data_IF_707896212752
#
_entry.id   IF_707896212752
#
_cell.length_a   1.000
_cell.length_b   1.000
_cell.length_c   1.000
_cell.angle_alpha   90.00
_cell.angle_beta   90.00
_cell.angle_gamma   90.00
#
_symmetry.space_group_name_H-M   'P 1'
#
loop_
_entity.id
_entity.type
_entity.pdbx_description
1 polymer ?
#
# COMPACT_ATOMS: atom_id res chain seq x y z
N UNK A 1 -58.71 25.92 -15.49
CA UNK A 1 -58.10 27.43 -14.54
C UNK A 1 -56.58 27.09 -14.87
N UNK A 2 -56.41 27.92 -15.82
CA UNK A 2 -55.31 28.65 -16.07
C UNK A 2 -54.01 28.33 -16.10
N UNK A 3 -53.33 27.69 -17.25
CA UNK A 3 -52.29 28.99 -17.94
C UNK A 3 -50.68 28.89 -17.36
N UNK A 4 -49.98 28.33 -17.51
CA UNK A 4 -49.29 28.39 -18.47
C UNK A 4 -47.70 29.60 -18.52
N UNK A 5 -47.02 29.28 -19.58
CA UNK A 5 -45.78 30.63 -19.56
C UNK A 5 -44.70 30.36 -18.33
N UNK A 6 -43.19 30.78 -18.95
CA UNK A 6 -42.52 30.99 -19.95
C UNK A 6 -42.39 32.31 -20.12
N UNK A 7 -40.65 32.56 -19.87
CA UNK A 7 -40.04 33.60 -20.30
C UNK A 7 -39.89 34.88 -19.70
N UNK A 8 -39.39 35.37 -19.30
CA UNK A 8 -38.40 36.73 -19.00
C UNK A 8 -36.95 36.60 -18.85
N UNK A 9 -36.48 37.12 -20.35
CA UNK A 9 -35.62 37.50 -20.62
C UNK A 9 -35.51 39.05 -19.90
N UNK A 10 -34.22 39.41 -19.48
CA UNK A 10 -33.74 41.16 -19.95
C UNK A 10 -32.72 41.30 -19.82
N UNK A 11 -32.01 42.09 -20.93
CA UNK A 11 -30.76 42.67 -21.19
C UNK A 11 -30.47 43.96 -19.51
N UNK A 12 -28.72 43.47 -19.63
CA UNK A 12 -28.06 44.34 -19.39
C UNK A 12 -27.68 45.30 -18.37
N UNK A 13 -26.67 45.42 -18.09
CA UNK A 13 -25.83 47.16 -17.83
C UNK A 13 -24.48 46.76 -17.68
N UNK A 14 -23.74 47.34 -18.30
CA UNK A 14 -22.66 47.71 -18.18
C UNK A 14 -22.11 48.56 -17.48
N UNK A 15 -21.40 48.38 -16.21
CA UNK A 15 -20.65 49.64 -15.23
C UNK A 15 -18.85 49.60 -15.48
N UNK A 16 -18.41 49.88 -16.80
CA UNK A 16 -16.71 49.81 -16.50
C UNK A 16 -16.32 50.77 -15.16
N UNK A 17 -15.25 50.30 -14.67
CA UNK A 17 -14.60 51.19 -13.96
C UNK A 17 -13.28 50.94 -13.62
N UNK A 18 -12.34 51.41 -14.03
CA UNK A 18 -10.76 51.89 -14.25
C UNK A 18 -9.88 50.77 -13.51
N UNK A 19 -8.78 49.89 -14.55
CA UNK A 19 -8.06 49.68 -14.05
C UNK A 19 -6.44 50.51 -13.38
N UNK A 20 -6.30 50.38 -12.29
CA UNK A 20 -5.42 51.15 -11.81
C UNK A 20 -4.51 49.98 -10.68
N UNK A 21 -3.44 49.49 -11.05
CA UNK A 21 -2.56 48.76 -10.03
C UNK A 21 -1.64 49.50 -9.10
N UNK A 22 -1.60 48.91 -7.75
CA UNK A 22 -0.96 48.59 -7.25
C UNK A 22 -1.05 47.55 -5.87
N UNK A 23 0.17 46.67 -6.69
CA UNK A 23 0.90 45.49 -6.02
C UNK A 23 1.35 45.68 -4.94
N UNK A 24 0.79 45.34 -3.63
CA UNK A 24 1.41 44.52 -2.45
C UNK A 24 1.33 43.37 -2.02
N UNK A 25 1.95 42.50 -2.56
CA UNK A 25 2.76 41.37 -1.92
C UNK A 25 1.74 40.38 -0.74
N UNK A 26 1.58 38.90 -1.46
CA UNK A 26 0.95 38.09 -0.34
C UNK A 26 1.63 37.71 0.74
N UNK A 27 1.60 37.84 1.64
CA UNK A 27 2.43 37.69 3.08
C UNK A 27 1.20 36.60 3.88
N UNK A 28 1.88 35.15 3.35
CA UNK A 28 1.57 34.61 4.90
C UNK A 28 0.29 33.70 4.87
N UNK A 29 -0.20 32.50 3.93
CA UNK A 29 -0.79 31.70 4.09
C UNK A 29 -0.60 31.10 5.20
N UNK A 30 -1.39 31.03 5.99
CA UNK A 30 -0.92 29.61 7.30
C UNK A 30 -1.98 28.52 6.86
N UNK A 31 -1.60 27.85 6.07
CA UNK A 31 -2.53 26.37 5.88
C UNK A 31 -2.39 25.89 6.96
N UNK A 32 -2.76 25.73 8.04
CA UNK A 32 -3.27 24.72 9.11
C UNK A 32 -3.14 23.29 8.82
N UNK A 33 -1.91 22.70 8.61
CA UNK A 33 -1.30 21.32 8.55
C UNK A 33 -2.17 20.04 9.46
N UNK A 34 -3.03 20.00 9.68
CA UNK A 34 -3.69 18.72 10.08
C UNK A 34 -3.24 18.01 9.57
N UNK A 35 -2.29 17.34 9.91
CA UNK A 35 -1.65 15.98 9.80
C UNK A 35 -2.87 15.00 10.26
N UNK A 36 -3.51 14.19 8.92
CA UNK A 36 -3.77 12.88 8.88
C UNK A 36 -3.23 12.18 9.98
N UNK A 37 -3.37 12.06 11.22
CA UNK A 37 -3.33 10.79 12.47
C UNK A 37 -3.13 9.77 12.03
N UNK A 38 -1.80 9.34 11.65
CA UNK A 38 -1.19 7.82 11.11
C UNK A 38 -2.06 6.74 12.16
N UNK A 39 -3.12 6.09 12.30
CA UNK A 39 -3.57 5.08 12.52
C UNK A 39 -3.28 3.56 12.21
N UNK A 40 -1.73 4.05 12.67
CA UNK A 40 -0.94 1.94 12.44
C UNK A 40 -1.89 1.22 13.30
N UNK A 41 -2.62 0.71 12.62
CA UNK A 41 -3.62 -0.73 12.92
C UNK A 41 -3.58 -2.12 11.84
N UNK A 42 -2.44 -1.91 11.87
CA UNK A 42 -1.88 -3.59 10.93
C UNK A 42 -1.00 -4.68 11.71
N UNK A 43 -1.18 -5.02 13.15
CA UNK A 43 -0.80 -6.26 13.81
C UNK A 43 -1.40 -6.89 14.54
N UNK A 44 -1.99 -8.42 14.71
CA UNK A 44 -0.71 -9.18 14.46
C UNK A 44 -1.44 -10.46 13.89
N UNK A 45 -1.40 -10.93 12.73
CA UNK A 45 -1.43 -12.15 12.08
C UNK A 45 -0.10 -12.28 12.54
N UNK A 46 0.27 -12.62 13.46
CA UNK A 46 1.36 -14.01 13.90
C UNK A 46 1.51 -15.29 13.51
N UNK A 47 2.09 -14.99 12.18
CA UNK A 47 2.79 -16.12 11.30
C UNK A 47 3.58 -16.99 12.36
N UNK A 48 3.49 -18.19 12.50
CA UNK A 48 4.35 -19.44 13.39
C UNK A 48 5.44 -19.39 12.63
N UNK A 49 5.62 -19.08 11.31
CA UNK A 49 6.93 -19.35 10.52
C UNK A 49 7.96 -17.82 11.03
N UNK A 50 9.12 -18.24 11.38
CA UNK A 50 10.23 -17.27 11.17
C UNK A 50 10.42 -16.79 10.13
N UNK A 51 10.12 -17.31 9.39
CA UNK A 51 10.26 -16.76 7.96
C UNK A 51 9.48 -15.53 7.07
N UNK A 52 8.52 -15.69 7.99
CA UNK A 52 7.54 -14.54 8.11
C UNK A 52 7.74 -13.25 8.34
N UNK A 53 8.39 -13.47 9.49
CA UNK A 53 8.04 -12.34 10.72
C UNK A 53 9.20 -11.57 10.13
N UNK A 54 8.96 -9.93 10.32
CA UNK A 54 10.24 -8.82 9.78
C UNK A 54 11.67 -8.96 10.21
N UNK A 55 12.73 -8.74 9.63
CA UNK A 55 14.20 -8.95 9.79
C UNK A 55 14.24 -8.14 11.32
N UNK A 56 15.32 -8.32 12.00
CA UNK A 56 15.97 -8.05 12.87
C UNK A 56 17.64 -7.42 12.24
N UNK A 57 17.67 -6.47 12.87
CA UNK A 57 19.41 -5.73 12.59
C UNK A 57 19.95 -4.74 12.03
N UNK A 58 20.74 -4.18 11.86
CA UNK A 58 21.03 -2.89 10.83
C UNK A 58 20.88 -2.83 9.54
N UNK A 59 20.52 -2.06 8.79
CA UNK A 59 20.49 -1.75 7.59
C UNK A 59 18.97 -2.39 7.13
N UNK A 60 18.03 -2.20 8.04
CA UNK A 60 16.64 -2.85 7.37
C UNK A 60 16.65 -4.23 7.58
N UNK A 61 17.56 -4.83 8.64
CA UNK A 61 17.81 -6.37 9.17
C UNK A 61 17.90 -7.55 8.18
N UNK A 62 17.94 -8.39 8.49
CA UNK A 62 18.87 -10.09 7.97
C UNK A 62 17.76 -11.18 8.00
N UNK A 63 18.15 -11.77 6.65
CA UNK A 63 17.49 -12.88 6.94
C UNK A 63 17.60 -13.59 8.47
N UNK A 64 16.53 -14.55 9.35
CA UNK A 64 16.78 -15.27 10.61
C UNK A 64 17.53 -16.48 10.43
N UNK A 65 18.62 -16.82 9.50
CA UNK A 65 19.75 -17.55 8.95
C UNK A 65 19.90 -18.65 10.32
N UNK A 66 19.77 -19.64 10.68
CA UNK A 66 20.73 -20.28 11.76
C UNK A 66 18.99 -20.69 12.47
N UNK A 67 17.95 -19.99 12.21
CA UNK A 67 17.17 -20.20 12.50
C UNK A 67 15.62 -20.83 12.13
N UNK A 68 15.49 -21.51 10.86
CA UNK A 68 14.73 -22.10 10.42
C UNK A 68 15.33 -23.38 9.80
N UNK A 69 14.75 -24.62 8.62
CA UNK A 69 14.75 -25.56 8.31
C UNK A 69 14.71 -25.64 6.73
N UNK A 70 14.98 -26.09 6.37
CA UNK A 70 14.67 -25.86 4.62
C UNK A 70 13.39 -26.43 4.41
N UNK A 71 12.52 -26.95 5.15
CA UNK A 71 11.33 -27.82 5.47
C UNK A 71 10.55 -26.47 5.12
N UNK A 72 11.00 -25.37 6.13
CA UNK A 72 10.39 -24.30 6.84
C UNK A 72 9.98 -23.19 5.84
N UNK A 73 10.98 -23.52 4.75
CA UNK A 73 10.54 -22.44 3.23
C UNK A 73 9.55 -22.70 2.92
N UNK A 74 9.37 -24.24 2.21
CA UNK A 74 7.88 -24.59 1.77
C UNK A 74 6.74 -23.82 2.19
N UNK A 75 6.28 -23.83 3.92
CA UNK A 75 5.43 -23.28 4.30
C UNK A 75 5.09 -21.82 4.61
N UNK A 76 6.46 -21.47 4.67
CA UNK A 76 6.71 -19.99 4.58
C UNK A 76 6.28 -19.40 3.44
N UNK A 77 6.33 -19.94 2.25
CA UNK A 77 6.25 -19.17 0.71
C UNK A 77 4.45 -19.50 0.75
N UNK A 78 3.84 -20.54 1.06
CA UNK A 78 2.79 -21.15 0.96
C UNK A 78 1.89 -20.19 2.06
N UNK A 79 2.07 -20.20 3.21
CA UNK A 79 1.75 -18.87 4.36
C UNK A 79 1.82 -17.76 3.77
N UNK A 80 3.02 -17.46 3.14
CA UNK A 80 2.99 -15.97 2.60
C UNK A 80 2.04 -16.16 1.17
N UNK A 81 2.43 -16.46 0.36
CA UNK A 81 0.86 -16.24 -0.67
C UNK A 81 -0.48 -15.88 -0.24
N UNK A 82 -0.45 -16.98 1.19
CA UNK A 82 -2.21 -16.81 2.26
C UNK A 82 -2.35 -15.58 2.49
N UNK A 83 -0.84 -14.73 3.00
CA UNK A 83 -1.37 -13.58 3.53
C UNK A 83 -1.45 -12.02 2.34
N UNK A 84 -0.66 -12.44 1.30
CA UNK A 84 -0.80 -11.51 0.84
C UNK A 84 -1.93 -11.22 -0.19
N UNK A 85 -2.59 -12.79 -0.64
CA UNK A 85 -3.76 -12.66 -0.85
C UNK A 85 -5.24 -11.86 -0.06
N UNK A 86 -5.13 -12.26 1.07
CA UNK A 86 -6.08 -11.59 2.02
C UNK A 86 -5.66 -9.83 2.00
N UNK A 87 -4.34 -9.81 1.89
CA UNK A 87 -4.47 -8.04 2.04
C UNK A 87 -4.71 -7.17 0.98
N UNK A 88 -4.48 -8.19 -0.41
CA UNK A 88 -4.67 -7.77 -1.61
C UNK A 88 -6.66 -7.53 -1.50
N UNK A 89 -7.26 -8.38 -0.89
CA UNK A 89 -8.78 -9.10 -0.92
C UNK A 89 -9.10 -7.56 -0.24
N UNK A 90 -8.62 -7.38 0.86
CA UNK A 90 -9.01 -6.23 1.72
C UNK A 90 -8.67 -5.04 1.02
N UNK A 91 -7.52 -4.94 0.13
CA UNK A 91 -7.29 -3.64 -0.82
C UNK A 91 -8.38 -3.04 -1.67
N UNK A 92 -8.68 -4.35 -2.63
CA UNK A 92 -9.57 -4.50 -3.72
C UNK A 92 -11.22 -4.60 -3.29
N UNK A 93 -11.16 -5.26 -1.63
CA UNK A 93 -12.58 -4.60 -1.02
C UNK A 93 -13.05 -3.56 -0.30
N UNK A 94 -12.11 -2.23 -0.04
CA UNK A 94 -12.18 -1.28 0.28
C UNK A 94 -13.50 -0.92 -0.02
N UNK A 95 -14.23 0.00 1.03
CA UNK A 95 -15.71 0.67 0.32
C UNK A 95 -15.40 2.03 0.42
N UNK A 96 -14.75 2.88 1.13
CA UNK A 96 -13.94 4.32 0.61
C UNK A 96 -13.67 4.47 -0.71
N UNK A 97 -13.77 6.14 -1.25
CA UNK A 97 -13.55 5.75 -2.42
C UNK A 97 -11.92 5.87 -2.66
N UNK A 98 -11.88 5.59 -3.98
CA UNK A 98 -10.43 4.59 -4.42
C UNK A 98 -9.57 6.09 -4.56
N UNK A 99 -8.66 6.04 -3.52
CA UNK A 99 -6.85 7.04 -3.51
C UNK A 99 -5.68 6.40 -3.48
N UNK A 100 -4.75 7.30 -3.72
CA UNK A 100 -3.52 6.96 -4.23
C UNK A 100 -3.11 6.14 -2.75
N UNK A 101 -3.44 6.16 -1.35
CA UNK A 101 -3.18 5.53 -0.14
C UNK A 101 -3.80 4.36 -0.27
N UNK A 102 -5.08 4.45 -0.32
CA UNK A 102 -5.94 3.28 -0.15
C UNK A 102 -5.88 1.79 -1.21
N UNK A 103 -5.46 2.65 -2.44
CA UNK A 103 -4.76 1.77 -3.53
C UNK A 103 -3.23 1.40 -3.79
N UNK A 104 -2.35 2.25 -3.73
CA UNK A 104 -1.28 2.40 -5.03
C UNK A 104 -0.99 1.92 -3.57
N UNK A 105 -0.68 3.04 -2.62
CA UNK A 105 0.37 2.59 -1.55
C UNK A 105 0.21 1.30 -0.62
N UNK A 106 -1.13 1.01 -0.23
CA UNK A 106 -1.47 -0.16 0.24
C UNK A 106 -0.70 -1.37 -0.87
N UNK A 107 -1.19 -1.04 -2.17
CA UNK A 107 -0.51 -2.67 -2.59
C UNK A 107 0.99 -2.61 -2.72
N UNK A 108 1.96 -1.77 -2.99
CA UNK A 108 3.05 -1.79 -2.33
C UNK A 108 3.91 -2.06 -1.16
N UNK A 109 2.99 -2.08 -0.24
CA UNK A 109 3.30 -2.54 0.91
C UNK A 109 2.72 -3.72 1.12
N UNK A 110 1.89 -4.42 0.51
CA UNK A 110 0.95 -5.85 0.53
C UNK A 110 2.25 -6.39 -0.06
N UNK A 111 2.54 -8.56 0.62
CA UNK A 111 2.91 -9.23 0.29
C UNK A 111 4.36 -9.22 1.12
N UNK A 112 4.66 -8.67 1.64
CA UNK A 112 6.13 -8.40 2.74
C UNK A 112 6.43 -9.47 3.44
N UNK A 113 5.35 -10.52 4.28
CA UNK A 113 5.86 -11.81 4.37
C UNK A 113 5.98 -12.58 3.37
N UNK A 114 5.42 -12.51 2.10
CA UNK A 114 5.65 -13.43 1.26
C UNK A 114 7.53 -12.92 0.57
N UNK A 115 7.53 -11.66 0.61
CA UNK A 115 8.92 -11.19 -0.17
C UNK A 115 9.73 -11.97 0.87
N UNK A 116 9.54 -11.83 2.13
CA UNK A 116 10.91 -12.18 3.13
C UNK A 116 11.17 -13.89 2.60
N UNK A 117 9.91 -14.66 2.45
CA UNK A 117 10.36 -16.09 2.34
C UNK A 117 10.66 -16.39 1.36
N UNK A 118 10.40 -15.41 0.20
CA UNK A 118 10.90 -15.76 -1.74
C UNK A 118 12.19 -15.20 -1.67
N UNK A 119 12.54 -14.73 -0.99
CA UNK A 119 14.13 -14.07 -0.82
C UNK A 119 14.68 -14.86 -0.06
N UNK A 120 14.37 -15.61 1.15
CA UNK A 120 15.19 -17.03 1.56
C UNK A 120 15.17 -18.02 0.39
N UNK A 121 14.02 -18.21 -0.13
CA UNK A 121 14.12 -19.32 -1.01
C UNK A 121 14.99 -19.11 -2.35
N UNK A 122 15.04 -18.10 -3.06
CA UNK A 122 16.17 -17.30 -3.84
C UNK A 122 17.36 -18.14 -3.52
N UNK A 123 17.80 -17.49 -2.50
CA UNK A 123 18.88 -17.33 -2.03
C UNK A 123 19.02 -18.77 -1.88
N UNK A 124 18.51 -19.97 -1.07
CA UNK A 124 18.97 -21.69 -1.19
C UNK A 124 18.95 -21.99 -2.80
N UNK A 125 17.82 -21.91 -3.37
CA UNK A 125 17.60 -22.44 -5.05
C UNK A 125 18.72 -22.50 -5.71
N UNK A 126 19.80 -20.95 -5.42
CA UNK A 126 20.74 -20.84 -6.14
C UNK A 126 21.75 -21.07 -5.39
N UNK A 127 22.13 -21.39 -4.21
CA UNK A 127 23.38 -21.11 -3.49
C UNK A 127 23.72 -22.83 -2.73
N UNK A 128 22.19 -23.36 -1.99
CA UNK A 128 22.00 -24.78 -1.11
C UNK A 128 21.62 -25.90 -1.71
N UNK A 129 21.29 -25.89 -3.44
CA UNK A 129 20.33 -27.06 -3.45
C UNK A 129 20.55 -28.04 -3.65
N UNK A 130 20.35 -28.62 -2.74
CA UNK A 130 20.60 -29.90 -2.53
C UNK A 130 19.57 -30.78 -2.86
N UNK A 131 19.52 -32.11 -2.75
CA UNK A 131 18.16 -32.94 -3.33
C UNK A 131 16.48 -32.29 -2.48
N UNK A 132 16.91 -31.85 -1.35
CA UNK A 132 15.56 -31.63 -0.23
C UNK A 132 15.24 -30.49 -0.97
N UNK A 133 16.01 -29.22 -1.03
CA UNK A 133 15.77 -28.48 -1.22
C UNK A 133 15.05 -28.62 -3.18
N UNK A 134 15.55 -28.99 -3.59
CA UNK A 134 15.30 -29.65 -5.40
C UNK A 134 13.85 -30.24 -5.51
N UNK A 135 13.93 -30.95 -4.30
CA UNK A 135 12.47 -31.61 -4.06
C UNK A 135 11.26 -30.00 -3.38
N UNK A 136 11.29 -29.61 -3.21
CA UNK A 136 10.59 -28.43 -2.43
C UNK A 136 10.49 -27.33 -4.11
N UNK A 137 11.29 -27.36 -4.64
CA UNK A 137 11.26 -26.07 -5.40
C UNK A 137 10.95 -26.78 -6.73
N UNK A 138 10.70 -27.93 -6.91
CA UNK A 138 9.94 -28.75 -7.63
C UNK A 138 8.32 -28.61 -7.45
N UNK A 139 7.78 -28.26 -6.04
CA UNK A 139 6.07 -28.32 -5.52
C UNK A 139 5.93 -27.42 -5.44
N UNK A 140 6.97 -25.91 -5.56
CA UNK A 140 6.74 -24.35 -5.72
C UNK A 140 6.86 -24.26 -7.22
N UNK A 141 6.99 -24.94 -7.85
CA UNK A 141 7.16 -24.27 -9.50
C UNK A 141 5.61 -24.70 -10.54
#
# INVERSE_FOLDING_TARGET
MRNKMIRRLTMLAIALCACATEQKKPAGATAETTSPKTTTAMNDTKSQNVLLAPWQGPNGGEPPFGKFKVQDIKSAVEEGMTLELQEIDQIAGNPEAPSFDNTIVAMERAGQPLTRATTVYGIYTATMNDDEMQKIQSELS
#
